data_IF_865570455014
#
_entry.id   IF_865570455014
#
_cell.length_a   1.000
_cell.length_b   1.000
_cell.length_c   1.000
_cell.angle_alpha   90.00
_cell.angle_beta   90.00
_cell.angle_gamma   90.00
#
_symmetry.space_group_name_H-M   'P 1'
#
loop_
_entity.id
_entity.type
_entity.pdbx_description
1 polymer ?
#
# COMPACT_ATOMS: atom_id res chain seq x y z
N UNK A 1 6.98 -2.76 11.99
CA UNK A 1 7.50 -3.52 10.99
C UNK A 1 6.07 -3.67 9.96
N UNK A 2 6.12 -3.70 8.89
CA UNK A 2 5.03 -3.79 7.95
C UNK A 2 5.41 -4.71 6.48
N UNK A 3 4.52 -5.80 6.29
CA UNK A 3 4.29 -6.40 5.15
C UNK A 3 3.04 -6.54 4.65
N UNK A 4 2.58 -5.94 3.42
CA UNK A 4 1.38 -5.76 3.12
C UNK A 4 1.30 -5.47 1.46
N UNK A 5 0.13 -6.45 1.10
CA UNK A 5 -0.24 -6.46 0.40
C UNK A 5 -2.02 -5.76 -0.38
N UNK A 6 -1.39 -4.94 -1.14
CA UNK A 6 -2.90 -3.74 -1.66
C UNK A 6 -3.10 -4.65 -3.26
N UNK A 7 -4.94 -4.97 -2.84
CA UNK A 7 -5.43 -5.89 -4.01
C UNK A 7 -6.26 -4.51 -4.68
N UNK A 8 -6.08 -4.31 -5.88
CA UNK A 8 -7.32 -3.50 -6.24
C UNK A 8 -7.99 -4.10 -7.32
N UNK A 9 -9.38 -3.58 -7.14
CA UNK A 9 -10.38 -4.22 -7.44
C UNK A 9 -10.72 -2.90 -8.81
N UNK A 10 -11.15 -3.79 -9.75
CA UNK A 10 -11.69 -2.54 -10.96
C UNK A 10 -13.34 -2.99 -10.76
N UNK A 11 -13.98 -1.74 -11.62
CA UNK A 11 -15.34 -1.63 -11.54
C UNK A 11 -15.67 -3.20 -11.87
N UNK A 12 -15.90 -3.98 -12.35
CA UNK A 12 -15.86 -5.40 -12.94
C UNK A 12 -15.98 -6.73 -11.67
N UNK A 13 -15.80 -5.85 -10.40
CA UNK A 13 -15.54 -6.72 -9.66
C UNK A 13 -14.69 -7.98 -9.33
N UNK A 14 -13.52 -7.83 -10.44
CA UNK A 14 -12.54 -9.18 -10.02
C UNK A 14 -11.31 -8.56 -9.34
N UNK A 15 -10.22 -8.39 -8.61
CA UNK A 15 -9.27 -8.00 -8.26
C UNK A 15 -8.19 -8.74 -8.65
N UNK A 16 -7.71 -8.52 -10.16
CA UNK A 16 -6.76 -8.50 -10.45
C UNK A 16 -5.21 -8.25 -10.48
N UNK A 17 -5.66 -6.77 -10.00
CA UNK A 17 -3.75 -5.98 -9.88
C UNK A 17 -3.45 -5.45 -8.14
N UNK A 18 -2.35 -5.89 -8.54
CA UNK A 18 -1.81 -5.96 -6.46
C UNK A 18 -0.39 -5.04 -6.72
N UNK A 19 -0.77 -4.17 -5.69
CA UNK A 19 1.01 -3.70 -5.29
C UNK A 19 1.59 -4.34 -3.83
N UNK A 20 2.61 -4.45 -3.36
CA UNK A 20 3.30 -5.41 -2.26
C UNK A 20 3.84 -3.90 -1.81
N UNK A 21 4.75 -3.84 -0.36
CA UNK A 21 4.81 -3.42 0.11
C UNK A 21 6.04 -3.41 1.35
N UNK A 22 6.52 -3.41 1.94
CA UNK A 22 7.59 -3.68 2.91
C UNK A 22 8.71 -2.31 3.22
N UNK A 23 8.42 -2.66 4.68
CA UNK A 23 9.14 -1.58 5.70
C UNK A 23 8.61 -0.91 6.66
N UNK A 24 9.31 0.11 7.04
CA UNK A 24 8.92 0.41 9.04
C UNK A 24 7.33 1.09 8.90
N UNK A 25 6.87 0.98 9.52
CA UNK A 25 5.48 2.43 10.14
C UNK A 25 5.82 2.72 11.32
N UNK A 26 6.21 3.85 11.53
CA UNK A 26 6.62 4.37 12.50
C UNK A 26 5.00 5.21 12.66
N UNK A 27 4.53 4.70 13.87
CA UNK A 27 3.28 5.00 14.24
C UNK A 27 3.35 6.81 15.25
N UNK A 28 3.95 7.08 15.25
CA UNK A 28 4.64 8.11 16.32
C UNK A 28 4.76 9.26 15.25
N UNK A 29 5.02 9.38 14.18
CA UNK A 29 5.49 9.99 12.67
C UNK A 29 3.99 10.54 12.29
N UNK A 30 3.97 11.71 11.47
CA UNK A 30 2.93 12.07 10.78
C UNK A 30 2.99 11.49 9.49
N UNK A 31 4.22 10.61 9.14
CA UNK A 31 4.10 9.78 7.62
C UNK A 31 5.41 8.98 7.63
N UNK A 32 5.13 7.67 7.23
CA UNK A 32 5.92 6.83 6.86
C UNK A 32 6.14 6.64 5.70
N UNK A 33 7.48 6.49 5.42
CA UNK A 33 8.01 5.93 4.02
C UNK A 33 8.41 4.54 3.83
N UNK A 34 7.68 3.67 2.72
CA UNK A 34 7.46 2.28 2.78
C UNK A 34 7.99 1.91 0.87
N UNK A 35 8.83 0.89 1.22
CA UNK A 35 9.19 0.75 -0.06
C UNK A 35 8.30 -0.09 -0.80
N UNK A 36 7.58 0.48 -2.01
CA UNK A 36 7.30 -0.24 -3.14
C UNK A 36 7.80 -1.62 -3.65
N UNK A 37 7.65 -3.03 -3.13
CA UNK A 37 8.43 -4.27 -3.79
C UNK A 37 7.87 -4.99 -4.85
N UNK A 38 6.90 -4.70 -5.58
CA UNK A 38 6.69 -5.14 -6.64
C UNK A 38 5.25 -5.22 -6.68
N UNK A 39 4.51 -5.73 -7.75
CA UNK A 39 3.08 -5.87 -8.42
C UNK A 39 2.78 -7.18 -8.97
N UNK A 40 1.26 -7.47 -9.31
CA UNK A 40 0.83 -8.09 -10.23
C UNK A 40 -0.03 -7.54 -11.75
N UNK A 41 0.01 -8.13 -12.76
CA UNK A 41 -1.05 -7.56 -13.26
C UNK A 41 -0.70 -6.27 -14.01
N UNK A 42 -1.39 -5.07 -14.12
CA UNK A 42 -0.93 -3.98 -14.76
C UNK A 42 0.08 -3.36 -13.83
N UNK A 43 0.58 -3.52 -12.32
CA UNK A 43 1.42 -3.18 -11.30
C UNK A 43 2.72 -4.23 -11.77
N UNK A 44 2.72 -5.22 -12.83
CA UNK A 44 3.95 -6.36 -12.78
C UNK A 44 5.48 -5.25 -12.76
N UNK A 45 6.07 -5.43 -11.90
CA UNK A 45 7.49 -4.92 -12.06
C UNK A 45 8.00 -3.93 -11.30
N UNK A 46 6.80 -3.62 -10.76
CA UNK A 46 6.48 -2.44 -9.64
C UNK A 46 7.69 -2.07 -8.60
N UNK A 47 8.75 -1.01 -8.71
CA UNK A 47 9.27 -1.23 -7.99
C UNK A 47 9.66 0.55 -7.68
N UNK A 48 9.49 1.34 -6.08
CA UNK A 48 9.10 2.74 -5.76
C UNK A 48 9.17 2.86 -4.27
N UNK A 49 8.31 3.73 -3.61
CA UNK A 49 8.11 3.94 -2.63
C UNK A 49 6.62 4.73 -2.26
N UNK A 50 6.05 4.43 -1.09
CA UNK A 50 5.09 4.90 -0.74
C UNK A 50 5.11 5.76 0.92
N UNK A 51 3.94 6.28 0.66
CA UNK A 51 3.61 7.33 1.97
C UNK A 51 2.79 6.83 2.76
N UNK A 52 2.88 6.69 3.86
CA UNK A 52 1.96 5.79 4.65
C UNK A 52 1.30 7.05 6.09
N UNK A 53 0.92 7.78 5.97
CA UNK A 53 0.13 8.95 6.88
C UNK A 53 -1.50 8.00 7.60
N UNK A 54 -1.16 7.93 9.27
CA UNK A 54 -2.32 7.83 10.33
C UNK A 54 -3.51 8.81 10.27
N UNK A 55 -4.77 8.64 9.57
CA UNK A 55 -5.35 9.33 10.09
C UNK A 55 -6.76 8.96 10.63
N UNK A 56 -7.29 10.14 11.87
CA UNK A 56 -8.02 9.59 12.81
C UNK A 56 -9.57 9.53 12.24
N UNK A 57 -10.26 8.88 11.86
CA UNK A 57 -11.57 9.01 11.40
C UNK A 57 -12.52 8.87 12.89
N UNK A 58 -13.13 10.46 12.99
CA UNK A 58 -14.18 10.66 14.26
C UNK A 58 -15.60 10.14 13.25
N UNK A 59 -16.45 8.93 13.87
CA UNK A 59 -17.39 8.60 13.78
C UNK A 59 -18.30 9.51 14.05
N UNK A 60 -18.84 10.13 13.13
CA UNK A 60 -20.12 10.78 13.54
C UNK A 60 -21.46 9.91 13.37
#
# INVERSE_FOLDING_TARGET
>A
MMAMTAILANNGGRPKDSLRFFGVHRITDPESHIAVIGGTGKFQGANGYATVKNITVYLS
#
